data_IF_190438864988
#
_entry.id   IF_190438864988
#
_cell.length_a   1.000
_cell.length_b   1.000
_cell.length_c   1.000
_cell.angle_alpha   90.00
_cell.angle_beta   90.00
_cell.angle_gamma   90.00
#
_symmetry.space_group_name_H-M   'P 1'
#
loop_
_entity.id
_entity.type
_entity.pdbx_description
1 polymer ?
#
# COMPACT_ATOMS: atom_id res chain seq x y z
N UNK A 1 49.09 11.94 -23.17
CA UNK A 1 47.94 12.60 -22.59
C UNK A 1 46.33 12.67 -23.33
N UNK A 2 46.95 12.56 -24.57
CA UNK A 2 45.46 12.60 -25.27
C UNK A 2 44.90 11.41 -25.59
N UNK A 3 45.76 9.98 -25.47
CA UNK A 3 44.90 8.10 -25.01
C UNK A 3 44.49 8.24 -23.77
N UNK A 4 45.09 9.07 -22.74
CA UNK A 4 44.88 8.93 -20.89
C UNK A 4 43.21 9.44 -20.87
N UNK A 5 43.29 11.21 -21.71
CA UNK A 5 41.64 11.61 -22.12
C UNK A 5 40.61 10.43 -22.73
N UNK A 6 41.07 9.65 -23.59
CA UNK A 6 40.23 9.27 -24.43
C UNK A 6 39.52 7.99 -23.28
N UNK A 7 40.51 7.40 -22.43
CA UNK A 7 40.53 6.36 -21.71
C UNK A 7 39.22 6.90 -20.71
N UNK A 8 39.48 8.32 -20.17
CA UNK A 8 38.67 8.71 -19.20
C UNK A 8 37.12 8.92 -19.88
N UNK A 9 36.91 9.31 -20.74
CA UNK A 9 35.76 10.16 -21.23
C UNK A 9 34.97 8.32 -21.43
N UNK A 10 35.69 6.98 -22.03
CA UNK A 10 35.13 6.24 -21.99
C UNK A 10 34.14 5.55 -20.97
N UNK A 11 34.97 5.75 -19.82
CA UNK A 11 34.87 5.45 -18.30
C UNK A 11 33.31 5.94 -18.19
N UNK A 12 33.38 7.44 -18.47
CA UNK A 12 32.68 8.41 -17.74
C UNK A 12 31.31 8.16 -18.63
N UNK A 13 31.47 7.62 -20.17
CA UNK A 13 30.36 7.14 -21.00
C UNK A 13 29.76 6.19 -20.83
N UNK A 14 30.50 5.04 -19.67
CA UNK A 14 30.04 3.71 -19.56
C UNK A 14 29.02 3.74 -18.62
N UNK A 15 29.65 4.67 -17.33
CA UNK A 15 29.26 4.96 -16.11
C UNK A 15 28.11 5.91 -16.09
N UNK A 16 27.94 6.54 -17.34
CA UNK A 16 26.44 7.69 -17.03
C UNK A 16 25.38 6.68 -18.21
N UNK A 17 25.83 6.10 -19.00
CA UNK A 17 24.57 4.84 -19.65
C UNK A 17 24.14 3.80 -18.85
N UNK A 18 25.30 3.23 -18.22
CA UNK A 18 24.59 2.22 -16.98
C UNK A 18 24.05 2.61 -15.96
N UNK A 19 24.37 4.07 -15.38
CA UNK A 19 23.51 4.85 -14.97
C UNK A 19 22.17 4.75 -15.36
N UNK A 20 22.24 5.46 -16.80
CA UNK A 20 20.52 5.82 -16.94
C UNK A 20 19.93 4.92 -17.72
N UNK A 21 20.51 3.55 -18.05
CA UNK A 21 19.68 2.29 -18.28
C UNK A 21 19.20 1.28 -17.16
N UNK A 22 19.92 1.65 -15.93
CA UNK A 22 19.48 1.38 -14.45
C UNK A 22 18.54 2.07 -14.04
N UNK A 23 18.28 3.07 -14.01
CA UNK A 23 16.93 4.20 -13.67
C UNK A 23 15.95 4.04 -14.75
N UNK A 24 16.12 4.23 -16.06
CA UNK A 24 15.20 3.98 -16.48
C UNK A 24 14.62 2.28 -16.45
N UNK A 25 15.05 1.19 -16.08
CA UNK A 25 14.69 0.04 -15.83
C UNK A 25 14.09 -0.05 -14.53
N UNK A 26 14.38 0.39 -13.35
CA UNK A 26 14.20 0.42 -12.19
C UNK A 26 12.65 1.39 -12.59
N UNK A 27 12.38 2.12 -13.29
CA UNK A 27 11.14 3.09 -13.09
C UNK A 27 10.13 2.46 -14.48
N UNK A 28 10.59 1.50 -15.09
CA UNK A 28 9.81 0.30 -15.84
C UNK A 28 9.56 -0.83 -15.06
N UNK A 29 10.29 -1.67 -13.83
CA UNK A 29 9.38 -2.01 -13.22
C UNK A 29 8.84 -1.81 -12.40
N UNK A 30 9.09 -0.41 -11.78
CA UNK A 30 8.00 -0.14 -11.10
C UNK A 30 6.44 -0.05 -11.59
N UNK A 31 6.50 0.80 -12.70
CA UNK A 31 5.36 0.76 -13.10
C UNK A 31 4.29 -0.10 -13.29
N UNK A 32 5.32 -1.49 -13.98
CA UNK A 32 4.85 -2.90 -14.45
C UNK A 32 4.13 -3.52 -12.88
N UNK A 33 4.84 -3.74 -11.68
CA UNK A 33 4.64 -3.71 -10.47
C UNK A 33 3.68 -3.17 -9.75
N UNK A 34 3.42 -1.77 -10.02
CA UNK A 34 2.06 -1.08 -9.83
C UNK A 34 0.77 -1.54 -10.61
N UNK A 35 1.12 -1.42 -11.85
CA UNK A 35 -0.37 -1.81 -12.54
C UNK A 35 -0.30 -3.67 -12.80
N UNK A 36 0.23 -4.20 -12.20
CA UNK A 36 -0.03 -5.71 -11.50
C UNK A 36 -1.24 -5.83 -10.14
N UNK A 37 -0.56 -4.58 -9.32
CA UNK A 37 -1.38 -4.74 -8.34
C UNK A 37 -2.62 -4.28 -8.26
N UNK A 38 -2.91 -3.43 -9.14
CA UNK A 38 -4.31 -2.50 -9.73
C UNK A 38 -5.08 -4.13 -10.73
N UNK A 39 -4.06 -4.67 -11.20
CA UNK A 39 -5.14 -5.53 -12.16
C UNK A 39 -5.33 -6.59 -10.83
N UNK A 40 -4.66 -7.34 -9.96
CA UNK A 40 -4.98 -8.29 -8.98
C UNK A 40 -5.88 -7.68 -7.84
N UNK A 41 -6.23 -6.28 -7.60
CA UNK A 41 -6.75 -5.72 -7.23
C UNK A 41 -8.51 -5.61 -7.70
N UNK A 42 -8.36 -5.39 -9.12
CA UNK A 42 -9.77 -5.17 -9.84
C UNK A 42 -10.06 -6.71 -10.29
N UNK A 43 -9.49 -8.08 -10.04
CA UNK A 43 -10.04 -9.26 -10.67
C UNK A 43 -11.18 -9.78 -10.23
N UNK A 44 -11.53 -10.61 -10.46
CA UNK A 44 -13.15 -11.28 -10.20
C UNK A 44 -12.95 -11.73 -8.91
N UNK A 45 -11.47 -12.44 -8.60
CA UNK A 45 -11.55 -12.89 -7.14
C UNK A 45 -11.23 -12.21 -6.19
N UNK A 46 -10.71 -11.23 -6.87
CA UNK A 46 -10.45 -10.17 -5.25
C UNK A 46 -11.68 -9.08 -5.05
N UNK A 47 -12.16 -9.37 -6.12
CA UNK A 47 -13.50 -8.34 -6.00
C UNK A 47 -14.49 -9.46 -5.03
N UNK A 48 -14.85 -10.79 -5.03
CA UNK A 48 -14.96 -11.61 -4.04
C UNK A 48 -14.67 -11.65 -2.57
N UNK A 49 -13.52 -11.50 -2.67
CA UNK A 49 -12.89 -11.40 -1.32
C UNK A 49 -12.95 -9.85 -0.73
N UNK A 50 -13.52 -9.14 -1.26
CA UNK A 50 -13.46 -7.49 -1.05
C UNK A 50 -14.87 -7.43 -0.55
N UNK A 51 -15.66 -8.23 -1.12
CA UNK A 51 -17.36 -8.04 -1.01
C UNK A 51 -17.76 -9.29 0.25
N UNK A 52 -17.07 -10.21 0.45
CA UNK A 52 -16.52 -11.15 1.91
C UNK A 52 -16.57 -10.28 3.29
N UNK A 53 -14.93 -9.44 2.92
CA UNK A 53 -14.64 -8.84 3.69
C UNK A 53 -15.69 -7.50 4.38
N UNK A 54 -16.20 -6.76 2.82
CA UNK A 54 -17.12 -5.62 3.18
C UNK A 54 -18.15 -6.10 4.53
N UNK A 55 -18.93 -7.44 3.63
CA UNK A 55 -20.35 -8.11 4.52
C UNK A 55 -19.81 -8.65 5.80
N UNK A 56 -18.84 -8.97 5.98
CA UNK A 56 -18.61 -9.48 7.50
C UNK A 56 -18.28 -7.80 8.18
N UNK A 57 -17.53 -6.83 7.79
CA UNK A 57 -17.57 -5.53 8.39
C UNK A 57 -19.09 -4.72 8.70
N UNK A 58 -19.99 -5.27 7.64
CA UNK A 58 -21.02 -4.75 7.93
C UNK A 58 -22.07 -5.36 8.64
N UNK A 59 -21.66 -6.42 9.23
CA UNK A 59 -22.51 -7.47 10.11
C UNK A 59 -22.13 -7.24 11.17
N UNK A 60 -21.14 -6.53 11.29
CA UNK A 60 -20.14 -6.59 12.93
C UNK A 60 -19.94 -7.92 13.54
N UNK A 61 -20.05 -8.58 13.00
CA UNK A 61 -19.42 -10.31 13.13
C UNK A 61 -18.22 -10.29 14.74
N UNK A 62 -19.16 -10.94 15.39
CA UNK A 62 -17.89 -10.86 16.56
C UNK A 62 -16.69 -11.62 16.17
N UNK A 63 -15.48 -11.19 16.55
CA UNK A 63 -14.11 -12.40 16.50
C UNK A 63 -14.15 -13.66 17.16
N UNK A 64 -14.93 -13.37 18.51
CA UNK A 64 -14.94 -15.04 18.98
C UNK A 64 -15.46 -16.05 17.67
N UNK A 65 -16.49 -15.50 16.74
CA UNK A 65 -17.09 -16.51 15.55
C UNK A 65 -15.51 -17.60 14.96
N UNK A 66 -15.06 -15.86 14.62
CA UNK A 66 -13.68 -16.97 13.77
C UNK A 66 -12.85 -17.19 14.35
N UNK A 67 -12.61 -17.13 15.61
CA UNK A 67 -11.90 -17.65 16.23
C UNK A 67 -12.26 -17.94 18.23
N UNK A 68 -12.75 -19.14 17.71
CA UNK A 68 -14.06 -19.53 19.00
C UNK A 68 -12.74 -20.00 19.45
N UNK A 69 -12.84 -20.31 21.15
CA UNK A 69 -12.08 -21.07 22.24
C UNK A 69 -12.22 -22.80 22.10
N UNK A 70 -12.97 -22.90 21.60
CA UNK A 70 -12.93 -24.20 21.11
C UNK A 70 -13.73 -24.55 19.72
N UNK A 71 -12.74 -25.50 19.14
CA UNK A 71 -13.33 -25.84 17.44
C UNK A 71 -14.45 -26.64 17.82
N UNK A 72 -14.87 -27.23 16.31
CA UNK A 72 -14.75 -26.40 15.05
C UNK A 72 -15.39 -24.96 14.60
N UNK A 73 -14.40 -24.25 13.99
CA UNK A 73 -15.53 -23.48 13.40
C UNK A 73 -16.95 -23.65 12.19
N UNK A 74 -17.44 -22.84 12.15
CA UNK A 74 -18.61 -23.26 11.04
C UNK A 74 -18.06 -22.94 9.92
N UNK A 75 -18.57 -23.99 8.89
CA UNK A 75 -18.44 -23.63 7.70
C UNK A 75 -18.25 -21.82 7.20
N UNK A 76 -18.82 -21.12 7.30
CA UNK A 76 -19.62 -19.63 6.92
C UNK A 76 -18.18 -18.92 7.66
N UNK A 77 -17.90 -19.03 8.90
CA UNK A 77 -17.17 -18.56 10.01
C UNK A 77 -15.68 -18.85 8.97
N UNK A 78 -15.22 -20.01 8.51
CA UNK A 78 -14.27 -20.27 8.24
C UNK A 78 -13.57 -19.80 7.19
N UNK A 79 -14.88 -19.78 6.00
CA UNK A 79 -14.61 -19.20 4.63
C UNK A 79 -14.27 -17.83 4.90
N UNK A 80 -15.29 -16.81 6.18
CA UNK A 80 -14.90 -15.69 6.38
C UNK A 80 -13.77 -15.50 6.71
N UNK A 81 -13.06 -16.49 7.69
CA UNK A 81 -11.51 -15.95 7.85
C UNK A 81 -10.42 -16.13 6.75
N UNK A 82 -11.11 -16.95 6.00
CA UNK A 82 -9.88 -17.63 4.92
C UNK A 82 -9.96 -16.02 3.90
N UNK A 83 -11.30 -15.24 3.96
CA UNK A 83 -11.21 -14.52 3.30
C UNK A 83 -10.27 -13.10 3.81
N UNK A 84 -10.95 -12.82 4.96
CA UNK A 84 -10.41 -11.96 5.70
C UNK A 84 -8.38 -12.32 5.60
N UNK A 85 -7.76 -13.28 5.79
CA UNK A 85 -6.91 -13.56 5.52
C UNK A 85 -5.94 -13.37 4.18
N UNK A 86 -7.04 -13.63 3.22
CA UNK A 86 -6.10 -13.73 1.97
C UNK A 86 -6.56 -11.89 1.48
N UNK A 87 -7.47 -11.31 1.89
CA UNK A 87 -7.39 -10.08 1.72
C UNK A 87 -6.28 -8.68 2.36
N UNK A 88 -6.25 -9.42 3.83
CA UNK A 88 -5.12 -8.89 4.00
C UNK A 88 -3.84 -8.93 3.77
N UNK A 89 -3.19 -10.15 3.53
CA UNK A 89 -2.13 -10.97 2.90
C UNK A 89 -1.88 -10.11 1.61
N UNK A 90 -2.66 -9.85 0.66
CA UNK A 90 -2.88 -8.60 -0.29
C UNK A 90 -2.63 -7.18 -0.17
N UNK A 91 -2.37 -6.80 0.92
CA UNK A 91 -2.53 -5.60 1.52
C UNK A 91 -0.54 -6.03 2.29
N UNK A 92 -0.35 -6.61 3.02
CA UNK A 92 1.26 -7.07 3.59
C UNK A 92 2.05 -7.09 1.95
N UNK A 93 1.54 -8.05 1.07
CA UNK A 93 2.33 -8.07 -0.09
C UNK A 93 2.77 -6.57 -0.53
N UNK A 94 1.83 -5.75 -1.17
CA UNK A 94 1.70 -4.03 -1.58
C UNK A 94 2.40 -3.45 -0.53
N UNK A 95 2.50 -3.63 1.00
CA UNK A 95 3.30 -2.77 2.03
C UNK A 95 4.52 -2.98 1.86
N UNK A 96 5.45 -4.82 1.57
CA UNK A 96 6.39 -4.68 1.17
C UNK A 96 6.79 -4.40 0.05
N UNK A 97 5.90 -4.39 -1.06
CA UNK A 97 6.14 -3.96 -2.65
C UNK A 97 6.82 -2.23 -2.35
N UNK A 98 5.97 -1.22 -1.48
CA UNK A 98 6.07 -0.21 -1.26
C UNK A 98 7.90 -0.08 -0.74
N UNK A 99 7.46 -0.89 0.45
CA UNK A 99 8.80 -0.54 1.67
C UNK A 99 10.45 -0.48 1.00
N UNK A 100 10.13 -1.77 -0.45
CA UNK A 100 11.56 -1.88 -1.45
C UNK A 100 11.15 -0.94 -2.42
N UNK A 101 10.29 -0.41 -2.62
CA UNK A 101 10.32 0.47 -3.79
C UNK A 101 10.26 0.17 -4.81
N UNK A 102 9.59 -1.25 -5.00
CA UNK A 102 9.55 -1.80 -6.25
C UNK A 102 7.68 -1.41 -6.96
N UNK A 103 7.16 -0.57 -6.13
CA UNK A 103 5.86 0.11 -6.56
C UNK A 103 6.22 1.59 -5.79
N UNK A 104 5.70 2.48 -7.35
CA UNK A 104 6.20 4.16 -6.60
C UNK A 104 4.75 4.54 -5.77
N UNK A 105 5.27 5.38 -4.57
CA UNK A 105 4.40 6.35 -3.94
C UNK A 105 3.53 7.14 -3.90
N UNK A 106 4.10 7.38 -5.18
CA UNK A 106 2.96 8.47 -5.78
C UNK A 106 1.46 7.50 -6.12
N UNK A 107 2.00 6.64 -6.57
CA UNK A 107 1.36 5.49 -7.26
C UNK A 107 0.29 4.94 -6.29
N UNK A 108 0.89 4.57 -4.72
CA UNK A 108 0.22 3.64 -3.76
C UNK A 108 -0.88 4.56 -3.26
N UNK A 109 -0.57 5.79 -3.00
CA UNK A 109 -1.10 7.43 -2.78
C UNK A 109 -2.47 7.58 -3.40
N UNK A 110 -2.04 7.63 -4.69
CA UNK A 110 -3.75 8.03 -5.90
C UNK A 110 -4.56 6.77 -5.91
N UNK A 111 -4.07 6.30 -5.80
CA UNK A 111 -4.92 4.70 -6.37
C UNK A 111 -5.46 4.47 -5.61
N UNK A 112 -4.34 3.47 -4.01
CA UNK A 112 -4.65 2.27 -3.08
C UNK A 112 -4.91 3.92 -1.72
N UNK A 113 -4.52 4.59 -1.73
CA UNK A 113 -4.53 5.27 -0.52
C UNK A 113 -5.20 5.48 0.08
N UNK A 114 -7.15 5.64 0.03
CA UNK A 114 -8.41 6.09 0.78
C UNK A 114 -8.46 4.46 1.04
N UNK A 115 -8.17 3.24 0.25
CA UNK A 115 -8.70 1.99 0.32
C UNK A 115 -7.73 1.35 1.25
N UNK A 116 -6.47 1.56 1.51
CA UNK A 116 -5.22 1.26 2.68
C UNK A 116 -6.23 1.80 3.96
N UNK A 117 -6.10 3.25 3.89
CA UNK A 117 -6.94 3.89 4.95
C UNK A 117 -7.82 3.75 5.95
N UNK A 118 -8.95 3.19 4.50
CA UNK A 118 -10.55 2.36 5.47
C UNK A 118 -9.99 1.26 5.83
N UNK A 119 -9.29 0.00 4.85
CA UNK A 119 -9.40 -1.44 5.37
C UNK A 119 -8.36 -1.79 6.38
N UNK A 120 -7.39 -0.74 6.87
CA UNK A 120 -6.43 -0.61 7.60
C UNK A 120 -7.05 -0.23 9.20
N UNK A 121 -7.90 0.29 9.05
CA UNK A 121 -8.71 0.65 10.59
C UNK A 121 -10.26 -0.31 10.31
N UNK A 122 -10.69 -0.90 9.76
CA UNK A 122 -12.05 -2.22 9.48
C UNK A 122 -10.95 -2.83 9.91
N UNK A 123 -9.40 -3.63 8.96
CA UNK A 123 -8.89 -4.70 9.92
C UNK A 123 -8.23 -4.77 11.14
N UNK A 124 -7.98 -3.67 11.81
CA UNK A 124 -7.06 -3.97 12.71
C UNK A 124 -7.56 -4.57 13.68
N UNK A 125 -8.19 -4.57 14.35
CA UNK A 125 -8.79 -5.46 15.03
C UNK A 125 -8.78 -7.10 14.94
N UNK A 126 -9.22 -7.47 13.94
CA UNK A 126 -8.90 -8.63 13.35
C UNK A 126 -7.48 -9.15 12.96
N UNK A 127 -6.30 -8.60 12.58
CA UNK A 127 -5.11 -8.34 12.69
C UNK A 127 -4.59 -8.75 14.15
N UNK A 128 -4.58 -7.77 14.97
CA UNK A 128 -5.09 -8.03 16.16
C UNK A 128 -4.70 -9.33 16.67
N UNK A 129 -5.74 -9.80 16.68
CA UNK A 129 -6.78 -11.33 17.03
C UNK A 129 -5.76 -12.50 16.50
N UNK A 130 -5.60 -12.13 15.39
CA UNK A 130 -4.96 -12.92 14.26
C UNK A 130 -3.45 -13.14 14.54
N UNK A 131 -2.36 -12.44 14.94
CA UNK A 131 -1.60 -12.20 15.56
C UNK A 131 -1.05 -13.12 16.62
N UNK A 132 -2.51 -13.09 17.48
CA UNK A 132 -2.30 -14.01 19.06
C UNK A 132 -2.39 -15.64 18.72
N UNK A 133 -3.72 -15.56 18.23
CA UNK A 133 -3.83 -16.86 17.76
C UNK A 133 -3.05 -17.75 16.68
N UNK A 134 -2.10 -16.88 15.44
CA UNK A 134 -1.20 -17.51 15.43
C UNK A 134 0.38 -17.85 16.04
N UNK A 135 0.55 -16.68 17.17
CA UNK A 135 1.49 -16.96 18.04
C UNK A 135 2.55 -16.12 16.63
N UNK A 136 2.60 -14.80 16.53
CA UNK A 136 3.47 -14.29 15.26
C UNK A 136 3.01 -12.65 15.21
N UNK A 137 3.73 -12.21 16.25
CA UNK A 137 3.83 -10.66 16.39
C UNK A 137 3.87 -9.99 15.10
N UNK A 138 5.06 -10.14 14.35
CA UNK A 138 5.52 -10.06 13.42
C UNK A 138 4.05 -10.30 12.10
N UNK A 139 3.12 -10.17 11.95
CA UNK A 139 2.73 -10.92 10.90
C UNK A 139 1.46 -9.55 10.48
N UNK A 140 1.71 -9.00 9.47
CA UNK A 140 1.02 -7.49 8.58
C UNK A 140 1.82 -6.64 9.39
N UNK A 141 2.62 -6.31 9.43
CA UNK A 141 3.79 -5.14 10.20
C UNK A 141 3.93 -4.30 8.59
N UNK A 142 4.29 -5.05 7.74
CA UNK A 142 4.64 -4.03 6.45
C UNK A 142 3.16 -3.10 5.90
N UNK A 143 2.02 -4.11 6.06
CA UNK A 143 0.83 -3.28 6.03
C UNK A 143 0.92 -1.98 7.24
N UNK A 144 1.23 -2.40 8.25
CA UNK A 144 0.67 -1.72 9.42
C UNK A 144 1.51 0.06 9.14
N UNK A 145 2.73 -0.40 8.77
CA UNK A 145 3.51 0.56 8.19
C UNK A 145 3.42 1.37 7.07
N UNK A 146 2.55 0.37 6.00
CA UNK A 146 2.31 1.22 4.99
C UNK A 146 1.08 2.14 5.27
N UNK A 147 -0.10 1.76 5.90
CA UNK A 147 -1.04 2.81 6.86
C UNK A 147 -0.65 4.16 7.30
N UNK A 148 0.37 3.51 8.58
CA UNK A 148 1.09 5.14 9.06
C UNK A 148 1.50 5.91 7.93
N UNK A 149 2.64 5.48 7.06
CA UNK A 149 2.97 6.17 5.64
C UNK A 149 2.17 7.07 5.12
N UNK A 150 0.55 6.59 4.45
CA UNK A 150 -0.35 7.03 3.29
C UNK A 150 -0.96 8.00 4.74
N UNK A 151 -0.85 7.69 5.80
CA UNK A 151 -1.88 8.95 6.88
C UNK A 151 -0.50 9.48 6.82
N UNK A 152 0.60 9.91 6.93
CA UNK A 152 1.57 11.08 7.13
C UNK A 152 1.38 11.83 5.66
N UNK A 153 1.38 11.11 4.46
CA UNK A 153 1.16 12.25 3.36
C UNK A 153 0.14 12.65 3.50
N UNK A 154 -1.41 11.97 3.74
CA UNK A 154 -2.57 12.78 3.65
C UNK A 154 -2.47 13.86 4.40
N UNK A 155 -2.37 13.94 6.11
CA UNK A 155 -1.73 15.05 6.63
C UNK A 155 -1.18 16.43 5.67
N UNK A 156 0.04 15.62 4.96
CA UNK A 156 0.66 16.76 4.85
C UNK A 156 0.14 17.20 3.44
N UNK A 157 -0.44 16.57 2.68
CA UNK A 157 -1.49 16.88 1.38
C UNK A 157 -2.30 17.96 2.03
N UNK A 158 -3.41 17.82 3.02
CA UNK A 158 -4.49 18.59 3.56
C UNK A 158 -3.84 19.71 3.99
N UNK A 159 -3.12 19.39 4.85
CA UNK A 159 -1.84 21.33 4.89
C UNK A 159 -1.49 21.94 3.99
N UNK A 160 -1.03 21.62 2.66
CA UNK A 160 -0.56 21.87 1.80
C UNK A 160 -1.70 22.68 1.08
N UNK A 161 -3.15 21.95 0.74
CA UNK A 161 -4.29 22.53 0.59
C UNK A 161 -4.79 23.59 1.32
N UNK A 162 -5.13 23.50 2.32
CA UNK A 162 -5.16 24.67 3.42
C UNK A 162 -4.55 26.17 2.90
N UNK A 163 -2.64 25.84 3.22
CA UNK A 163 -2.42 26.95 2.68
C UNK A 163 -2.77 27.42 1.44
N UNK A 164 -2.95 27.03 0.40
CA UNK A 164 -2.89 27.40 -0.54
C UNK A 164 -4.38 27.82 -0.83
N UNK A 165 -5.55 27.39 0.00
CA UNK A 165 -6.81 28.44 0.00
C UNK A 165 -6.84 29.89 0.64
N UNK A 166 -5.68 29.55 1.73
CA UNK A 166 -5.84 30.46 2.57
C UNK A 166 -4.62 31.78 1.60
N UNK A 167 -4.03 31.51 0.88
CA UNK A 167 -3.22 32.36 -0.05
C UNK A 167 -4.10 32.93 -1.66
N UNK A 168 -5.36 32.40 -1.97
CA UNK A 168 -6.52 32.93 -2.98
C UNK A 168 -7.30 33.51 -2.06
N UNK A 169 -7.53 33.26 -1.25
CA UNK A 169 -8.87 34.08 -0.11
C UNK A 169 -8.16 35.70 0.04
N UNK A 170 -6.80 35.51 0.43
CA UNK A 170 -6.02 37.22 0.72
C UNK A 170 -5.69 37.38 -0.19
N UNK A 171 -5.52 37.28 -0.99
CA UNK A 171 -5.50 38.08 -2.70
C UNK A 171 -6.24 38.31 -3.11
N UNK A 172 -7.84 38.56 -2.62
CA UNK A 172 -8.74 39.20 -3.80
C UNK A 172 -8.89 40.54 -2.34
N UNK A 173 -8.62 40.02 -1.31
CA UNK A 173 -9.05 41.43 -0.36
C UNK A 173 -8.03 42.05 -0.38
N UNK A 174 -6.97 42.87 -1.07
CA UNK A 174 -5.98 43.92 -1.54
C UNK A 174 -6.35 44.46 -2.91
N UNK A 175 -7.58 44.07 -3.69
CA UNK A 175 -7.71 44.92 -4.82
C UNK A 175 -9.00 45.92 -4.70
N UNK A 176 -9.69 45.88 -3.69
CA UNK A 176 -10.90 46.67 -3.46
C UNK A 176 -10.74 48.13 -3.00
#
# INVERSE_FOLDING_TARGET
MLMTLLQVMEIVVLVATGGYIGYQTQGHFSLTRSQHYIERFNSGEMRKLRTRVNNWIERGQPLDKIFPEKPPLDDESQLDLEALRLFSNFFQELGTAYKYRTVSRAYIWDVFGQIILRYGEDLAAFISEYRIHVNRKGLYIDFECLIEDIQKMDKKKQKAMRNTTWFSDHRHDKND
#
